data_IF_601777127402
#
_entry.id   IF_601777127402
#
_cell.length_a   1.000
_cell.length_b   1.000
_cell.length_c   1.000
_cell.angle_alpha   90.00
_cell.angle_beta   90.00
_cell.angle_gamma   90.00
#
_symmetry.space_group_name_H-M   'P 1'
#
loop_
_entity.id
_entity.type
_entity.pdbx_description
1 polymer ?
#
# COMPACT_ATOMS: atom_id res chain seq x y z
N UNK A 1 44.22 19.04 -41.28
CA UNK A 1 43.67 18.66 -41.17
C UNK A 1 42.63 18.90 -40.25
N UNK A 2 42.21 18.01 -40.39
CA UNK A 2 41.88 18.45 -39.92
C UNK A 2 41.16 17.79 -39.48
N UNK A 3 40.48 17.53 -38.25
CA UNK A 3 39.86 17.03 -38.04
C UNK A 3 39.26 17.16 -37.61
N UNK A 4 39.42 16.88 -37.19
CA UNK A 4 38.96 16.69 -35.81
C UNK A 4 38.15 17.38 -35.56
N UNK A 5 37.30 17.50 -35.52
CA UNK A 5 36.84 17.96 -34.78
C UNK A 5 36.45 17.38 -35.25
N UNK A 6 35.19 16.89 -34.24
CA UNK A 6 34.35 16.93 -34.38
C UNK A 6 34.06 15.98 -33.64
N UNK A 7 33.48 16.30 -33.51
CA UNK A 7 33.01 15.38 -32.65
C UNK A 7 32.48 15.36 -31.32
N UNK A 8 32.81 15.65 -30.62
CA UNK A 8 32.59 15.69 -29.48
C UNK A 8 31.18 16.43 -28.97
N UNK A 9 30.19 16.52 -29.49
CA UNK A 9 28.86 17.69 -29.10
C UNK A 9 28.42 15.91 -29.06
N UNK A 10 28.76 14.82 -29.50
CA UNK A 10 27.63 14.14 -28.95
C UNK A 10 27.29 13.72 -27.66
N UNK A 11 27.91 13.98 -26.83
CA UNK A 11 27.94 13.71 -25.94
C UNK A 11 27.15 14.70 -24.70
N UNK A 12 26.84 15.73 -25.25
CA UNK A 12 25.59 16.40 -24.62
C UNK A 12 24.62 15.43 -24.45
N UNK A 13 23.94 14.98 -24.88
CA UNK A 13 22.67 14.46 -25.49
C UNK A 13 22.37 13.43 -24.60
N UNK A 14 23.18 12.59 -24.10
CA UNK A 14 23.05 11.34 -23.21
C UNK A 14 22.86 12.41 -21.95
N UNK A 15 23.30 13.26 -21.17
CA UNK A 15 22.97 13.66 -19.84
C UNK A 15 21.61 13.77 -20.12
N UNK A 16 20.78 14.08 -21.25
CA UNK A 16 19.30 14.89 -20.99
C UNK A 16 18.58 13.90 -20.65
N UNK A 17 18.68 12.65 -21.31
CA UNK A 17 18.32 11.40 -21.16
C UNK A 17 18.12 10.91 -19.67
N UNK A 18 19.19 11.34 -19.05
CA UNK A 18 19.38 10.68 -17.62
C UNK A 18 18.65 11.53 -16.73
N UNK A 19 18.35 12.44 -16.99
CA UNK A 19 17.69 13.45 -16.21
C UNK A 19 16.24 13.26 -16.16
N UNK A 20 15.61 12.54 -17.27
CA UNK A 20 14.33 12.46 -17.43
C UNK A 20 14.01 11.18 -17.01
N UNK A 21 14.58 10.34 -16.95
CA UNK A 21 14.64 9.31 -16.16
C UNK A 21 14.26 8.94 -15.12
N UNK A 22 15.04 10.26 -14.12
CA UNK A 22 14.82 10.31 -13.07
C UNK A 22 13.74 10.92 -12.39
N UNK A 23 12.20 11.10 -13.49
CA UNK A 23 11.44 11.89 -13.26
C UNK A 23 10.56 11.73 -11.66
N UNK A 24 9.73 12.16 -11.43
CA UNK A 24 9.48 12.31 -10.20
C UNK A 24 8.71 11.06 -9.56
N UNK A 25 9.08 10.30 -8.40
CA UNK A 25 8.80 9.11 -7.72
C UNK A 25 7.17 9.96 -7.32
N UNK A 26 6.41 9.20 -7.83
CA UNK A 26 5.11 9.50 -7.44
C UNK A 26 5.09 8.07 -6.46
N UNK A 27 3.96 9.04 -5.52
CA UNK A 27 3.96 8.21 -4.32
C UNK A 27 2.81 7.24 -4.42
N UNK A 28 3.21 6.09 -3.79
CA UNK A 28 2.26 4.72 -4.26
C UNK A 28 0.73 5.07 -3.56
N UNK A 29 -0.09 5.35 -4.37
CA UNK A 29 -1.59 5.79 -3.22
C UNK A 29 -2.00 4.22 -2.99
N UNK A 30 -2.62 4.58 -1.47
CA UNK A 30 -3.28 3.64 -0.57
C UNK A 30 -4.08 3.04 -1.62
N UNK A 31 -4.41 1.47 -1.58
CA UNK A 31 -5.71 1.30 -2.08
C UNK A 31 -6.82 1.63 -1.49
N UNK A 32 -7.51 2.12 -2.12
CA UNK A 32 -9.06 2.77 -1.63
C UNK A 32 -10.10 1.87 -1.55
N UNK A 33 -10.16 1.20 -0.69
CA UNK A 33 -11.49 0.32 -0.48
C UNK A 33 -13.18 0.60 -1.17
N UNK A 34 -13.28 2.38 -1.10
CA UNK A 34 -14.39 2.94 -1.98
C UNK A 34 -14.34 2.85 -3.23
N UNK A 35 -13.44 2.73 -3.73
CA UNK A 35 -13.13 2.68 -5.36
C UNK A 35 -13.28 1.35 -5.94
N UNK A 36 -13.35 0.43 -4.72
CA UNK A 36 -12.96 -1.04 -5.45
C UNK A 36 -14.06 -1.75 -4.91
N UNK A 37 -14.35 -3.28 -5.42
CA UNK A 37 -15.31 -4.16 -5.08
C UNK A 37 -14.68 -4.81 -3.58
N UNK A 38 -15.62 -6.05 -3.49
CA UNK A 38 -15.61 -6.83 -1.63
C UNK A 38 -14.89 -7.46 -2.57
N UNK A 39 -15.15 -7.89 -3.60
CA UNK A 39 -14.14 -8.99 -4.01
C UNK A 39 -12.70 -8.26 -4.17
N UNK A 40 -12.25 -7.63 -4.76
CA UNK A 40 -11.39 -6.82 -5.25
C UNK A 40 -10.21 -6.78 -3.87
N UNK A 41 -11.33 -6.16 -2.71
CA UNK A 41 -10.29 -5.83 -1.89
C UNK A 41 -10.19 -7.22 -0.71
N UNK A 42 -11.03 -8.01 -0.41
CA UNK A 42 -10.98 -9.10 0.01
C UNK A 42 -9.22 -10.04 -0.67
N UNK A 43 -9.15 -9.81 -1.84
CA UNK A 43 -8.41 -10.81 -2.66
C UNK A 43 -7.18 -9.96 -2.04
N UNK A 44 -7.00 -8.60 -2.10
CA UNK A 44 -5.68 -8.12 -1.83
C UNK A 44 -5.32 -8.53 -0.67
N UNK A 45 -5.92 -8.65 0.33
CA UNK A 45 -5.94 -8.95 1.82
C UNK A 45 -5.11 -10.73 1.60
N UNK A 46 -5.82 -11.54 0.95
CA UNK A 46 -5.61 -12.53 0.80
C UNK A 46 -4.52 -13.11 -0.53
N UNK A 47 -4.07 -12.55 -1.61
CA UNK A 47 -3.20 -12.48 -2.21
C UNK A 47 -1.84 -11.92 -1.38
N UNK A 48 -1.82 -10.65 -0.69
CA UNK A 48 -0.29 -10.26 -0.09
C UNK A 48 -0.40 -10.52 1.41
N UNK A 49 -0.85 -11.05 1.99
CA UNK A 49 -1.32 -11.74 3.58
C UNK A 49 -1.71 -10.62 4.30
N UNK A 50 -0.98 -9.16 3.59
CA UNK A 50 -0.81 -8.31 4.90
C UNK A 50 -0.74 -6.90 3.44
N UNK A 51 -1.72 -5.65 3.90
CA UNK A 51 -1.99 -4.73 2.79
C UNK A 51 -2.01 -3.42 3.82
N UNK A 52 -1.61 -2.45 3.92
CA UNK A 52 -2.50 -1.06 4.00
C UNK A 52 -3.68 -0.46 2.64
N UNK A 53 -4.76 -1.06 3.91
CA UNK A 53 -6.03 -0.20 2.85
C UNK A 53 -6.68 1.39 3.29
N UNK A 54 -6.92 2.00 2.21
CA UNK A 54 -7.90 3.46 2.86
C UNK A 54 -9.23 3.15 2.78
N UNK A 55 -9.70 3.29 3.92
CA UNK A 55 -11.04 3.11 3.80
C UNK A 55 -11.87 4.64 4.43
N UNK A 56 -11.09 5.72 3.62
CA UNK A 56 -12.00 7.05 3.71
C UNK A 56 -11.00 8.31 3.71
N UNK A 57 -11.36 9.30 3.92
CA UNK A 57 -10.00 10.46 3.67
C UNK A 57 -9.59 10.16 5.16
N UNK A 58 -8.16 10.29 5.65
CA UNK A 58 -7.25 9.86 6.31
C UNK A 58 -7.45 8.83 7.35
N UNK A 59 -8.15 7.87 6.99
CA UNK A 59 -8.65 6.51 7.39
C UNK A 59 -7.90 5.07 6.94
N UNK A 60 -7.16 4.63 7.44
CA UNK A 60 -6.86 3.44 7.14
C UNK A 60 -5.95 2.58 7.68
N UNK A 61 -6.38 1.37 7.83
CA UNK A 61 -5.34 0.42 8.40
C UNK A 61 -4.71 -0.57 7.68
N UNK A 62 -4.23 -1.88 8.47
CA UNK A 62 -3.06 -2.64 7.89
C UNK A 62 -4.14 -4.04 8.40
N UNK A 63 -4.45 -4.83 7.21
CA UNK A 63 -5.35 -6.12 7.11
C UNK A 63 -4.60 -7.15 6.82
N UNK A 64 -5.23 -8.12 7.68
CA UNK A 64 -4.18 -9.08 7.19
C UNK A 64 -4.81 -10.34 7.04
N UNK A 65 -4.00 -11.40 6.59
CA UNK A 65 -5.16 -12.60 6.04
C UNK A 65 -4.83 -13.98 7.47
N UNK A 66 -3.67 -13.69 8.52
CA UNK A 66 -3.74 -14.61 9.34
C UNK A 66 -2.51 -14.15 10.38
N UNK A 67 -2.75 -14.67 11.35
CA UNK A 67 -1.91 -13.99 12.59
C UNK A 67 -0.45 -14.60 12.32
N UNK A 68 0.03 -15.03 11.57
CA UNK A 68 1.58 -15.35 11.36
C UNK A 68 2.21 -13.39 10.40
N UNK A 69 0.64 -12.73 10.30
CA UNK A 69 1.44 -11.50 9.28
C UNK A 69 0.99 -10.43 10.81
N UNK A 70 0.95 -10.88 12.06
CA UNK A 70 1.08 -10.20 13.43
C UNK A 70 1.98 -9.97 13.81
N UNK A 71 2.58 -9.20 14.97
CA UNK A 71 3.72 -9.63 15.46
C UNK A 71 3.72 -9.99 17.19
N UNK A 72 4.48 -10.58 18.08
CA UNK A 72 4.35 -10.96 18.97
C UNK A 72 3.01 -11.16 19.98
N UNK A 73 2.82 -10.22 20.67
CA UNK A 73 1.35 -10.45 21.75
C UNK A 73 0.50 -10.07 20.98
N UNK A 74 0.27 -10.17 19.46
CA UNK A 74 -0.54 -9.47 19.13
C UNK A 74 -1.59 -10.34 18.89
N UNK A 75 -3.05 -10.37 18.43
CA UNK A 75 -3.94 -11.89 18.00
C UNK A 75 -5.14 -11.01 17.11
N UNK A 76 -5.68 -11.69 16.70
CA UNK A 76 -6.58 -11.29 15.22
C UNK A 76 -8.13 -10.43 15.57
N UNK A 77 -7.91 -9.94 14.99
CA UNK A 77 -9.96 -9.06 15.19
C UNK A 77 -10.06 -8.55 13.74
N UNK A 78 -11.53 -9.60 13.31
CA UNK A 78 -12.30 -9.87 11.80
C UNK A 78 -12.10 -8.27 12.19
N UNK A 79 -12.70 -7.58 10.57
CA UNK A 79 -12.89 -6.53 9.77
C UNK A 79 -13.45 -6.75 8.65
N UNK A 80 -14.70 -5.48 8.44
CA UNK A 80 -14.96 -5.78 7.89
C UNK A 80 -15.57 -3.90 7.10
N UNK A 81 -14.89 -3.98 6.16
CA UNK A 81 -15.09 -2.30 5.67
C UNK A 81 -16.18 -1.51 4.59
N UNK A 82 -16.42 -0.88 4.11
CA UNK A 82 -17.16 -0.39 3.36
C UNK A 82 -16.37 -0.25 1.72
N UNK A 83 -16.99 -0.76 1.06
CA UNK A 83 -16.38 -1.26 -0.37
C UNK A 83 -17.21 -0.38 -1.34
N UNK A 84 -16.87 -0.32 -2.75
CA UNK A 84 -17.56 0.31 -3.35
C UNK A 84 -19.27 -0.11 -4.32
N UNK A 85 -19.05 -1.78 -3.77
CA UNK A 85 -20.49 -2.26 -3.97
C UNK A 85 -21.01 -3.08 -2.39
N UNK A 86 -20.32 -2.77 -1.17
CA UNK A 86 -20.77 -3.59 0.14
C UNK A 86 -21.15 -2.91 1.13
N UNK A 87 -21.51 -2.39 1.29
CA UNK A 87 -21.47 -1.52 3.24
C UNK A 87 -20.66 -2.24 4.26
N UNK A 88 -20.84 -3.64 4.29
CA UNK A 88 -19.84 -4.37 5.31
C UNK A 88 -19.15 -5.24 4.83
N UNK A 89 -17.79 -5.12 4.16
CA UNK A 89 -17.36 -5.79 2.82
C UNK A 89 -16.28 -7.23 4.20
N UNK A 90 -16.37 -8.33 4.45
CA UNK A 90 -15.23 -8.84 5.44
C UNK A 90 -13.70 -8.78 4.61
N UNK A 91 -12.78 -8.31 4.77
CA UNK A 91 -11.61 -8.51 4.07
C UNK A 91 -10.72 -9.14 5.36
N UNK A 92 -10.33 -9.62 6.24
CA UNK A 92 -9.64 -10.04 6.82
C UNK A 92 -9.39 -9.31 8.43
N UNK A 93 -8.21 -9.47 8.53
CA UNK A 93 -7.96 -8.78 10.42
C UNK A 93 -7.61 -7.83 10.52
N UNK A 94 -7.62 -7.03 11.55
CA UNK A 94 -6.65 -6.58 12.02
C UNK A 94 -5.81 -6.99 13.11
N UNK A 95 -4.63 -7.04 13.44
CA UNK A 95 -3.70 -7.06 14.24
C UNK A 95 -3.64 -6.64 15.34
N UNK A 96 -4.07 -6.98 16.97
CA UNK A 96 -4.58 -5.62 18.04
C UNK A 96 -4.11 -6.38 19.45
N UNK A 97 -3.11 -5.80 20.29
CA UNK A 97 -2.74 -6.08 21.52
C UNK A 97 -4.12 -6.37 22.27
N UNK A 98 -4.44 -7.48 22.92
CA UNK A 98 -5.51 -7.65 24.00
C UNK A 98 -5.15 -6.54 25.09
N UNK A 99 -5.42 -5.90 25.50
CA UNK A 99 -5.21 -4.77 26.31
C UNK A 99 -5.52 -5.07 27.81
N UNK A 100 -4.91 -5.34 28.85
CA UNK A 100 -5.54 -5.44 29.95
C UNK A 100 -6.28 -4.08 30.18
N UNK A 101 -6.03 -3.51 29.59
CA UNK A 101 -7.19 -1.98 30.51
C UNK A 101 -8.29 -2.34 29.90
N UNK A 102 -8.71 -3.26 29.32
CA UNK A 102 -10.05 -3.87 29.11
C UNK A 102 -10.86 -4.60 30.37
N UNK A 103 -10.14 -4.89 30.88
CA UNK A 103 -9.95 -5.59 31.82
C UNK A 103 -10.57 -4.32 32.84
N UNK A 104 -10.03 -3.40 32.84
CA UNK A 104 -10.12 -2.64 34.11
C UNK A 104 -11.30 -1.33 33.99
N UNK A 105 -11.66 -1.49 32.57
CA UNK A 105 -12.62 -0.70 32.33
C UNK A 105 -13.92 -1.12 32.87
N UNK A 106 -13.88 -1.34 33.53
CA UNK A 106 -15.01 -2.09 33.84
C UNK A 106 -15.38 -1.81 34.93
#
# INVERSE_FOLDING_TARGET
MQLYRFPPRVSAIAAALAALAAGPATAQARPDSLSMSCAEAANLVTTHGAVVIGTGPNLFDRYVREVRFCSGAEQLKPEWIKTRDTPQCFVGYVCYVPSRDNNNTR
#
